data_IF_887360608989
#
_entry.id   IF_887360608989
#
_cell.length_a   1.000
_cell.length_b   1.000
_cell.length_c   1.000
_cell.angle_alpha   90.00
_cell.angle_beta   90.00
_cell.angle_gamma   90.00
#
_symmetry.space_group_name_H-M   'P 1'
#
loop_
_entity.id
_entity.type
_entity.pdbx_description
1 polymer ?
#
# COMPACT_ATOMS: atom_id res chain seq x y z
N UNK A 1 16.87 -5.08 -7.51
CA UNK A 1 15.21 -5.23 -8.16
C UNK A 1 14.55 -6.79 -7.01
N UNK A 2 14.13 -6.35 -6.05
CA UNK A 2 14.08 -7.37 -4.94
C UNK A 2 12.72 -7.85 -5.10
N UNK A 3 11.50 -7.46 -5.51
CA UNK A 3 10.24 -7.98 -5.76
C UNK A 3 9.86 -8.76 -6.91
N UNK A 4 10.59 -8.24 -7.85
CA UNK A 4 10.36 -8.85 -9.40
C UNK A 4 11.69 -8.96 -10.24
N UNK A 5 12.36 -9.38 -9.90
CA UNK A 5 13.61 -9.89 -10.95
C UNK A 5 13.78 -10.28 -12.53
N UNK A 6 12.20 -10.16 -13.12
CA UNK A 6 11.74 -10.43 -14.58
C UNK A 6 11.62 -8.88 -15.02
N UNK A 7 11.48 -8.01 -14.02
CA UNK A 7 10.69 -6.74 -14.47
C UNK A 7 11.85 -5.54 -14.73
N UNK A 8 11.33 -5.04 -15.91
CA UNK A 8 12.22 -3.90 -15.82
C UNK A 8 11.72 -2.69 -15.06
N UNK A 9 12.77 -2.24 -14.29
CA UNK A 9 12.49 -0.43 -14.09
C UNK A 9 12.11 0.66 -14.79
N UNK A 10 10.93 1.35 -14.10
CA UNK A 10 10.65 2.64 -14.96
C UNK A 10 10.81 3.16 -13.83
N UNK A 11 11.60 4.26 -13.46
CA UNK A 11 11.46 5.71 -12.69
C UNK A 11 11.64 6.96 -13.60
N UNK A 12 10.00 7.50 -14.06
CA UNK A 12 10.34 8.80 -14.57
C UNK A 12 9.62 9.66 -13.54
N UNK A 13 10.24 10.83 -14.45
CA UNK A 13 10.15 12.39 -13.63
C UNK A 13 9.52 12.75 -14.75
N UNK A 14 8.42 13.86 -14.31
CA UNK A 14 8.11 14.59 -15.33
C UNK A 14 8.65 16.24 -14.54
N UNK A 15 9.16 17.28 -15.70
CA UNK A 15 10.17 18.60 -15.23
C UNK A 15 9.23 19.14 -15.99
N UNK A 16 8.85 20.91 -15.45
CA UNK A 16 8.11 21.60 -15.78
C UNK A 16 8.82 22.92 -15.41
N UNK A 17 9.82 24.03 -15.77
CA UNK A 17 10.50 24.74 -15.28
C UNK A 17 11.52 24.57 -15.13
N UNK A 18 11.96 23.20 -15.02
CA UNK A 18 13.18 22.39 -14.31
C UNK A 18 12.65 21.99 -12.73
N UNK A 19 12.08 22.24 -12.47
CA UNK A 19 10.84 21.52 -11.48
C UNK A 19 10.06 20.32 -11.91
N UNK A 20 10.47 19.30 -10.55
CA UNK A 20 10.01 18.22 -11.01
C UNK A 20 8.33 18.10 -10.41
N UNK A 21 7.75 18.03 -11.20
CA UNK A 21 5.77 17.90 -10.64
C UNK A 21 5.13 16.63 -10.79
N UNK A 22 6.18 15.46 -11.25
CA UNK A 22 5.92 14.30 -10.69
C UNK A 22 6.65 13.19 -11.03
N UNK A 23 6.23 11.99 -10.45
CA UNK A 23 7.26 10.86 -10.23
C UNK A 23 6.20 9.52 -10.51
N UNK A 24 6.86 8.98 -11.43
CA UNK A 24 6.16 7.15 -12.06
C UNK A 24 7.00 6.06 -11.64
N UNK A 25 6.82 5.98 -10.30
CA UNK A 25 6.97 4.19 -9.82
C UNK A 25 6.33 3.15 -10.42
N UNK A 26 7.26 2.84 -11.63
CA UNK A 26 6.89 1.57 -12.94
C UNK A 26 7.51 0.33 -12.65
N UNK A 27 6.95 -0.10 -12.53
CA UNK A 27 8.11 -1.63 -13.37
C UNK A 27 7.38 -1.55 -14.63
N UNK A 28 8.26 -2.61 -15.58
CA UNK A 28 7.57 -2.55 -17.18
C UNK A 28 7.65 -4.25 -17.75
N UNK A 29 6.56 -4.82 -18.03
CA UNK A 29 6.54 -6.16 -18.19
C UNK A 29 5.74 -6.39 -19.35
N UNK A 30 6.25 -7.15 -20.92
CA UNK A 30 5.08 -7.72 -21.83
C UNK A 30 4.48 -6.39 -22.24
N UNK A 31 4.72 -5.43 -22.64
CA UNK A 31 3.71 -3.91 -23.02
C UNK A 31 3.00 -3.37 -21.60
N UNK A 32 3.04 -3.68 -20.73
CA UNK A 32 2.67 -3.40 -19.62
C UNK A 32 3.14 -2.97 -18.30
N UNK A 33 2.66 -1.28 -18.30
CA UNK A 33 3.11 -0.99 -17.30
C UNK A 33 2.27 -0.96 -15.80
N UNK A 34 2.98 -1.21 -14.33
CA UNK A 34 2.13 -1.08 -13.80
C UNK A 34 3.31 -0.83 -12.16
N UNK A 35 2.62 -0.33 -10.92
CA UNK A 35 3.53 0.29 -10.22
C UNK A 35 4.50 -1.04 -9.54
N UNK A 36 5.35 0.01 -8.61
CA UNK A 36 6.35 -0.83 -8.00
C UNK A 36 5.68 -1.07 -6.67
N UNK A 37 5.52 -2.77 -6.22
CA UNK A 37 5.01 -3.07 -5.12
C UNK A 37 4.37 -4.54 -5.70
N UNK A 38 3.58 -4.66 -4.21
CA UNK A 38 2.58 -5.94 -5.10
C UNK A 38 1.44 -5.68 -3.45
N UNK A 39 0.61 -6.30 -4.20
CA UNK A 39 -1.06 -6.64 -3.19
C UNK A 39 -0.55 -6.96 -2.10
N UNK A 40 0.39 -7.92 -1.93
CA UNK A 40 1.03 -8.67 -1.07
C UNK A 40 2.04 -8.22 0.33
N UNK A 41 1.88 -6.79 0.43
CA UNK A 41 3.25 -5.87 1.07
C UNK A 41 2.42 -4.45 0.99
N UNK A 42 1.54 -4.43 -0.26
CA UNK A 42 1.01 -2.76 -0.62
C UNK A 42 -0.46 -2.66 -0.36
N UNK A 43 -1.04 -1.50 0.99
CA UNK A 43 -2.00 -1.35 1.02
C UNK A 43 -2.69 -0.50 -0.56
N UNK A 44 -1.23 0.63 -0.36
CA UNK A 44 -1.93 1.99 -1.71
C UNK A 44 -0.74 2.13 -2.21
N UNK A 45 -0.87 2.24 -3.29
CA UNK A 45 -0.25 2.96 -4.04
C UNK A 45 -0.60 3.97 -5.18
N UNK A 46 0.19 5.10 -5.52
CA UNK A 46 -0.57 6.12 -6.17
C UNK A 46 1.51 6.50 -6.80
N UNK A 47 1.07 7.16 -8.15
CA UNK A 47 1.65 8.46 -8.22
C UNK A 47 1.81 9.95 -7.62
N UNK A 48 3.56 10.00 -7.64
CA UNK A 48 3.57 11.56 -6.73
C UNK A 48 3.18 12.72 -8.05
N UNK A 49 2.30 13.47 -7.64
CA UNK A 49 2.37 14.68 -8.21
C UNK A 49 1.64 15.91 -7.88
N UNK A 50 2.68 16.99 -8.11
CA UNK A 50 2.23 18.30 -7.46
C UNK A 50 0.95 18.62 -7.52
N UNK A 51 0.10 19.06 -6.84
CA UNK A 51 -1.10 19.35 -7.25
C UNK A 51 -1.50 20.80 -8.10
N UNK A 52 -2.49 20.29 -8.99
CA UNK A 52 -2.54 20.96 -10.35
C UNK A 52 -1.45 20.78 -11.56
N UNK A 53 -0.68 20.05 -11.39
CA UNK A 53 0.22 19.35 -12.44
C UNK A 53 -0.01 18.25 -12.65
N UNK A 54 -1.15 17.51 -12.81
CA UNK A 54 -1.86 16.23 -12.79
C UNK A 54 -2.07 15.83 -14.12
N UNK A 55 -2.44 16.90 -15.24
CA UNK A 55 -3.28 16.66 -16.29
C UNK A 55 -1.67 16.85 -17.50
N UNK A 56 -0.72 17.70 -16.70
CA UNK A 56 0.59 17.89 -17.56
C UNK A 56 1.61 16.28 -17.44
N UNK A 57 1.39 16.16 -16.48
CA UNK A 57 2.18 14.98 -15.63
C UNK A 57 1.88 13.92 -16.31
N UNK A 58 0.13 13.24 -16.84
CA UNK A 58 -0.34 12.05 -17.04
C UNK A 58 0.04 12.42 -18.43
N UNK A 59 -0.23 13.53 -19.06
CA UNK A 59 0.02 13.46 -20.76
C UNK A 59 1.62 13.44 -20.71
N UNK A 60 2.42 14.10 -20.02
CA UNK A 60 3.87 13.48 -20.64
C UNK A 60 4.02 11.91 -20.21
N UNK A 61 3.15 11.52 -18.99
CA UNK A 61 3.81 9.90 -18.74
C UNK A 61 3.14 8.78 -19.94
N UNK A 62 1.38 9.07 -20.44
CA UNK A 62 1.30 8.66 -21.50
C UNK A 62 2.11 8.60 -22.80
N UNK A 63 2.88 9.51 -23.15
CA UNK A 63 3.28 10.12 -24.45
C UNK A 63 4.85 9.34 -24.09
N UNK A 64 5.10 9.22 -22.75
CA UNK A 64 6.59 8.53 -23.11
C UNK A 64 6.63 6.81 -22.91
N UNK A 65 5.43 6.54 -22.34
CA UNK A 65 5.19 4.86 -22.34
C UNK A 65 4.84 4.69 -23.46
N UNK A 66 4.11 5.38 -24.36
CA UNK A 66 3.12 5.27 -26.12
C UNK A 66 4.93 4.83 -26.49
N UNK A 67 6.07 5.53 -26.66
CA UNK A 67 6.92 5.79 -27.76
C UNK A 67 8.09 4.12 -26.93
N UNK A 68 7.68 4.11 -25.68
CA UNK A 68 8.82 3.02 -25.43
C UNK A 68 7.82 1.34 -25.51
N UNK A 69 6.94 1.80 -26.56
CA UNK A 69 5.92 0.48 -26.60
C UNK A 69 5.00 0.07 -25.48
N UNK A 70 4.52 0.85 -24.21
CA UNK A 70 3.59 0.28 -23.43
C UNK A 70 2.55 0.90 -23.90
N UNK A 71 1.65 -0.25 -23.87
CA UNK A 71 0.08 0.29 -24.54
C UNK A 71 -1.07 0.08 -23.38
N UNK A 72 -0.36 -0.65 -22.26
CA UNK A 72 -1.69 -0.96 -21.32
C UNK A 72 -1.05 -0.29 -19.77
N UNK A 73 -2.03 0.09 -19.28
CA UNK A 73 -1.47 0.58 -17.48
C UNK A 73 -2.25 -0.49 -16.37
N UNK A 74 -1.40 -0.78 -16.18
CA UNK A 74 -2.32 -1.94 -14.47
C UNK A 74 -1.78 -1.45 -13.48
N UNK A 75 -3.12 -0.57 -12.79
CA UNK A 75 -2.82 0.23 -11.88
C UNK A 75 -3.92 -0.33 -10.79
N UNK A 76 -2.92 -0.98 -9.68
CA UNK A 76 -3.66 -1.64 -8.43
C UNK A 76 -3.59 -0.96 -7.14
N UNK A 77 -4.50 -0.99 -5.49
CA UNK A 77 -4.08 -0.54 -4.63
C UNK A 77 -4.45 1.00 -4.64
N UNK A 78 -5.48 1.08 -5.50
CA UNK A 78 -5.44 2.96 -5.64
C UNK A 78 -6.47 3.19 -4.44
N UNK A 79 -5.90 4.39 -4.19
CA UNK A 79 -7.36 4.84 -3.25
C UNK A 79 -8.26 5.68 -3.73
N UNK A 80 -9.61 6.02 -3.70
CA UNK A 80 -10.71 6.66 -4.13
C UNK A 80 -10.33 7.95 -4.50
N UNK A 81 -9.58 8.67 -3.37
CA UNK A 81 -9.23 10.16 -4.02
C UNK A 81 -7.71 10.17 -5.03
N UNK A 82 -7.27 8.74 -5.43
CA UNK A 82 -6.29 8.74 -6.35
C UNK A 82 -5.95 9.73 -7.84
N UNK A 83 -5.29 10.36 -7.91
CA UNK A 83 -5.64 11.04 -8.97
C UNK A 83 -5.41 10.54 -10.55
N UNK A 84 -5.07 8.71 -10.17
CA UNK A 84 -5.50 8.52 -11.21
C UNK A 84 -6.61 8.19 -11.49
N UNK A 85 -7.73 7.84 -10.61
CA UNK A 85 -8.88 7.99 -10.79
C UNK A 85 -9.78 8.88 -10.70
N UNK A 86 -9.40 9.99 -10.06
CA UNK A 86 -9.99 11.38 -10.27
C UNK A 86 -9.06 12.46 -11.55
N UNK A 87 -8.25 11.65 -12.30
CA UNK A 87 -7.49 12.90 -13.57
C UNK A 87 -7.22 11.68 -14.81
N UNK A 88 -6.33 10.73 -14.32
CA UNK A 88 -5.78 9.99 -15.29
C UNK A 88 -7.03 8.79 -16.35
N UNK A 89 -8.10 8.93 -15.43
CA UNK A 89 -9.21 7.97 -16.40
C UNK A 89 -9.98 8.59 -16.81
N UNK A 90 -10.28 10.19 -16.59
CA UNK A 90 -10.96 11.05 -17.89
C UNK A 90 -9.44 11.62 -18.96
N UNK A 91 -8.58 11.71 -18.79
CA UNK A 91 -7.74 11.90 -19.90
C UNK A 91 -7.75 10.91 -20.67
N UNK A 92 -7.49 9.46 -20.61
CA UNK A 92 -7.01 8.47 -21.22
C UNK A 92 -8.57 8.33 -21.98
N UNK A 93 -9.81 8.49 -21.48
CA UNK A 93 -10.95 8.48 -22.31
C UNK A 93 -10.69 9.40 -23.31
N UNK A 94 -10.42 10.88 -22.83
CA UNK A 94 -10.39 11.61 -23.81
C UNK A 94 -9.76 11.71 -24.98
N UNK A 95 -8.43 10.73 -24.83
CA UNK A 95 -7.38 10.20 -25.66
C UNK A 95 -7.64 8.45 -26.55
N UNK A 96 -8.79 8.76 -26.46
CA UNK A 96 -9.58 7.41 -26.99
C UNK A 96 -9.06 6.07 -26.40
N UNK A 97 -8.90 5.68 -25.23
CA UNK A 97 -8.47 4.32 -24.28
C UNK A 97 -9.19 3.69 -24.02
N UNK A 98 -9.37 2.62 -24.14
CA UNK A 98 -9.93 1.75 -23.11
C UNK A 98 -9.95 1.96 -21.43
N UNK A 99 -10.60 1.80 -20.27
CA UNK A 99 -10.59 2.31 -19.66
C UNK A 99 -11.64 1.12 -18.45
N UNK A 100 -11.19 0.17 -18.19
CA UNK A 100 -11.95 -0.42 -16.81
C UNK A 100 -11.45 -0.20 -15.99
N UNK A 101 -12.18 0.31 -14.80
CA UNK A 101 -12.34 0.36 -13.11
C UNK A 101 -12.92 -0.99 -12.01
N UNK A 102 -12.78 -1.20 -11.36
CA UNK A 102 -13.34 -2.08 -10.80
C UNK A 102 -12.77 -2.57 -9.70
N UNK A 103 -13.69 -2.01 -8.10
CA UNK A 103 -13.64 -2.56 -6.44
C UNK A 103 -12.53 -3.90 -6.75
N UNK A 104 -11.59 -3.30 -5.67
CA UNK A 104 -10.29 -4.04 -5.66
C UNK A 104 -10.80 -5.12 -4.32
N UNK A 105 -11.00 -3.97 -2.84
CA UNK A 105 -11.25 -4.11 -1.89
C UNK A 105 -11.42 -2.89 -0.94
N UNK A 106 -12.18 -3.44 0.72
CA UNK A 106 -12.71 -2.45 1.21
C UNK A 106 -11.46 -1.77 2.39
N UNK A 107 -11.18 -0.73 2.33
CA UNK A 107 -10.46 -0.40 3.70
C UNK A 107 -11.62 -0.20 4.89
N UNK A 108 -11.25 -0.40 5.53
CA UNK A 108 -12.15 0.22 7.20
C UNK A 108 -11.32 1.58 7.57
N UNK A 109 -12.09 2.89 7.91
CA UNK A 109 -11.55 3.47 8.57
C UNK A 109 -12.44 4.27 9.71
N UNK A 110 -11.90 4.47 10.96
CA UNK A 110 -12.35 4.75 11.68
C UNK A 110 -12.05 6.17 12.34
N UNK A 111 -12.76 6.79 12.77
CA UNK A 111 -12.07 8.10 13.68
C UNK A 111 -12.11 7.87 14.93
N UNK A 112 -10.94 7.63 15.32
CA UNK A 112 -10.70 7.65 17.13
C UNK A 112 -10.75 8.53 17.96
N UNK A 113 -11.60 8.73 19.02
CA UNK A 113 -11.58 9.69 19.94
C UNK A 113 -10.45 8.93 20.80
N UNK A 114 -10.27 10.51 21.45
CA UNK A 114 -9.26 10.91 22.54
C UNK A 114 -8.97 10.07 23.42
N UNK A 115 -9.93 9.14 24.10
CA UNK A 115 -9.84 8.19 25.08
C UNK A 115 -10.09 6.99 24.51
N UNK A 116 -9.50 5.70 25.20
CA UNK A 116 -10.27 4.01 24.84
C UNK A 116 -11.16 4.35 25.70
N UNK A 117 -11.99 5.03 26.94
CA UNK A 117 -13.15 4.69 27.50
C UNK A 117 -14.20 5.15 26.47
N UNK A 118 -14.21 6.94 25.55
CA UNK A 118 -14.59 7.35 24.54
C UNK A 118 -14.93 6.02 23.12
N UNK A 119 -13.94 5.51 22.93
CA UNK A 119 -13.61 4.01 22.08
C UNK A 119 -14.99 3.05 22.21
N UNK A 120 -15.09 2.56 23.61
CA UNK A 120 -15.86 1.47 24.01
C UNK A 120 -16.74 2.18 24.23
N UNK A 121 -17.23 3.48 23.92
CA UNK A 121 -18.44 4.11 24.26
C UNK A 121 -19.17 4.05 22.52
N UNK A 122 -18.57 4.27 21.48
CA UNK A 122 -19.16 3.50 20.16
C UNK A 122 -19.36 2.77 19.97
N UNK A 123 -18.91 1.82 20.46
CA UNK A 123 -19.22 -0.19 20.53
C UNK A 123 -20.82 0.23 20.91
N UNK A 124 -21.36 -0.98 20.50
CA UNK A 124 -22.59 -1.65 21.36
C UNK A 124 -22.43 -2.50 22.15
N UNK A 125 -23.61 -2.72 23.56
CA UNK A 125 -23.06 -3.12 24.54
C UNK A 125 -22.59 -4.79 24.53
N UNK A 126 -22.75 -5.26 23.93
CA UNK A 126 -22.14 -6.91 23.19
C UNK A 126 -20.89 -6.33 22.87
N UNK A 127 -20.51 -6.01 21.74
CA UNK A 127 -19.33 -5.78 21.70
C UNK A 127 -18.06 -4.76 22.94
N UNK A 128 -18.63 -3.83 23.55
CA UNK A 128 -18.31 -3.45 24.91
C UNK A 128 -17.79 -4.46 25.46
N UNK A 129 -19.01 -5.23 26.41
CA UNK A 129 -18.75 -6.90 26.92
C UNK A 129 -17.43 -7.18 26.68
N UNK A 130 -17.13 -7.72 25.59
CA UNK A 130 -16.75 -8.88 24.56
C UNK A 130 -14.84 -8.13 25.12
N UNK A 131 -14.45 -7.02 24.82
CA UNK A 131 -13.51 -6.25 24.97
C UNK A 131 -13.11 -6.48 26.47
N UNK A 132 -14.01 -5.64 27.00
CA UNK A 132 -13.60 -6.09 28.75
C UNK A 132 -13.74 -7.02 29.23
N UNK A 133 -14.56 -7.89 28.92
CA UNK A 133 -14.27 -9.04 29.22
C UNK A 133 -12.28 -9.88 28.58
N UNK A 134 -12.48 -9.78 27.54
CA UNK A 134 -11.02 -9.94 26.84
C UNK A 134 -9.64 -9.64 27.67
N UNK A 135 -9.90 -8.31 27.69
CA UNK A 135 -8.79 -6.96 28.64
C UNK A 135 -8.72 -8.01 29.69
N UNK A 136 -9.89 -8.03 30.68
CA UNK A 136 -9.67 -8.69 32.17
C UNK A 136 -9.25 -9.97 32.06
N UNK A 137 -9.30 -10.54 31.12
CA UNK A 137 -8.78 -12.18 31.11
C UNK A 137 -6.89 -11.88 30.66
N UNK A 138 -6.61 -11.26 29.94
CA UNK A 138 -5.21 -10.86 29.45
C UNK A 138 -4.31 -10.25 31.07
N UNK A 139 -5.14 -9.39 31.66
CA UNK A 139 -4.75 -9.28 33.05
C UNK A 139 -4.81 -10.05 33.86
N UNK A 140 -5.77 -11.36 34.06
CA UNK A 140 -5.05 -12.37 34.77
C UNK A 140 -4.47 -13.38 34.54
N UNK A 141 -4.16 -13.34 32.49
CA UNK A 141 -3.05 -14.16 32.24
C UNK A 141 -1.53 -14.04 32.95
N UNK A 142 -1.56 -12.97 33.62
CA UNK A 142 0.12 -12.13 34.09
C UNK A 142 0.49 -11.04 33.94
N UNK A 143 1.80 -10.86 34.55
CA UNK A 143 2.34 -8.89 34.37
C UNK A 143 2.43 -9.20 32.63
N UNK A 144 1.55 -8.27 32.11
CA UNK A 144 1.47 -7.37 31.00
C UNK A 144 2.56 -6.85 30.76
N UNK A 145 3.65 -6.26 29.85
CA UNK A 145 4.72 -5.18 29.82
C UNK A 145 4.26 -4.81 27.69
N UNK A 146 4.14 -3.50 27.92
CA UNK A 146 4.27 -3.07 26.65
C UNK A 146 5.51 -2.32 25.98
N UNK A 147 6.26 -2.13 25.06
CA UNK A 147 7.60 -2.10 24.70
C UNK A 147 7.29 -1.45 23.63
N UNK A 148 8.06 0.00 23.14
CA UNK A 148 8.70 0.52 21.85
C UNK A 148 10.20 0.09 21.78
N UNK A 149 10.48 -0.73 20.50
CA UNK A 149 11.96 -0.86 20.50
C UNK A 149 12.14 0.06 19.47
N UNK A 150 13.45 0.79 20.13
CA UNK A 150 13.85 1.88 19.38
C UNK A 150 15.65 1.65 18.67
N UNK A 151 16.04 0.98 19.56
CA UNK A 151 17.53 0.46 19.32
C UNK A 151 18.01 -0.44 18.11
N UNK A 152 18.59 -0.47 17.53
CA UNK A 152 19.13 -1.38 16.08
C UNK A 152 18.99 -3.14 17.14
N UNK A 153 19.49 -3.49 17.87
CA UNK A 153 19.75 -4.30 18.81
C UNK A 153 18.65 -5.30 18.90
N UNK A 154 17.82 -4.44 19.75
CA UNK A 154 16.35 -4.55 20.21
C UNK A 154 15.40 -5.06 19.03
N UNK A 155 15.47 -4.37 18.07
CA UNK A 155 14.82 -4.60 17.29
C UNK A 155 14.72 -5.64 16.32
N UNK A 156 16.21 -5.77 15.95
CA UNK A 156 16.79 -7.38 15.32
C UNK A 156 16.52 -8.48 16.09
N UNK A 157 16.28 -8.29 17.96
CA UNK A 157 15.90 -9.64 18.50
C UNK A 157 14.28 -9.34 18.35
N UNK A 158 13.32 -8.26 18.38
CA UNK A 158 12.00 -8.49 18.13
C UNK A 158 11.90 -9.01 17.06
N UNK A 159 12.50 -8.66 15.79
CA UNK A 159 12.15 -9.44 14.45
C UNK A 159 12.64 -10.68 14.68
N UNK A 160 13.22 -11.45 15.24
CA UNK A 160 13.44 -12.59 14.71
C UNK A 160 11.91 -13.60 16.17
N UNK A 161 12.04 -12.97 16.84
CA UNK A 161 10.40 -13.49 17.93
C UNK A 161 9.56 -13.08 17.26
N UNK A 162 8.91 -12.08 16.32
CA UNK A 162 8.13 -11.77 15.75
C UNK A 162 7.86 -12.80 14.43
N UNK A 163 8.73 -13.13 13.35
CA UNK A 163 8.60 -13.68 12.38
C UNK A 163 8.54 -15.49 12.64
N UNK A 164 9.23 -15.68 13.87
CA UNK A 164 9.27 -16.88 14.53
C UNK A 164 7.27 -17.12 14.83
N UNK A 165 6.86 -16.25 15.24
CA UNK A 165 5.44 -16.48 15.88
C UNK A 165 4.74 -15.94 14.39
N UNK A 166 4.94 -15.37 14.06
CA UNK A 166 4.37 -15.54 12.68
C UNK A 166 4.03 -16.39 11.71
N UNK A 167 5.30 -17.50 11.54
CA UNK A 167 5.50 -18.54 11.15
C UNK A 167 4.48 -19.55 11.51
N UNK A 168 4.66 -19.84 12.97
CA UNK A 168 3.84 -20.60 14.11
C UNK A 168 2.45 -20.30 13.93
N UNK A 169 2.31 -19.25 13.68
CA UNK A 169 0.85 -18.77 13.89
C UNK A 169 -0.12 -19.40 12.72
N UNK A 170 0.13 -19.57 11.59
CA UNK A 170 -1.30 -19.92 10.17
C UNK A 170 0.22 -20.58 9.53
N UNK A 171 -0.56 -21.52 8.57
CA UNK A 171 1.06 -22.39 7.36
C UNK A 171 0.61 -21.20 6.58
N UNK A 172 -0.23 -20.42 6.13
CA UNK A 172 -0.19 -19.47 4.52
C UNK A 172 0.62 -18.33 5.23
N UNK A 173 0.73 -17.59 6.33
CA UNK A 173 1.66 -17.07 6.78
C UNK A 173 3.75 -17.72 6.43
N UNK A 174 3.43 -18.93 7.26
CA UNK A 174 4.52 -19.77 6.76
C UNK A 174 4.84 -19.56 5.17
N UNK A 175 4.47 -19.93 4.25
CA UNK A 175 4.37 -19.73 3.01
C UNK A 175 4.63 -18.23 2.89
N UNK A 176 4.37 -17.55 2.97
CA UNK A 176 4.00 -16.14 2.63
C UNK A 176 5.78 -15.79 2.66
N UNK A 177 5.57 -16.22 4.07
CA UNK A 177 7.61 -15.82 4.61
C UNK A 177 8.77 -16.62 3.72
N UNK A 178 8.28 -17.70 3.23
CA UNK A 178 9.20 -18.91 2.48
C UNK A 178 9.29 -18.02 1.07
N UNK A 179 8.45 -17.42 0.60
CA UNK A 179 8.11 -16.81 -0.77
C UNK A 179 8.98 -15.56 -0.96
N UNK A 180 9.15 -14.86 0.23
CA UNK A 180 9.21 -13.32 0.36
C UNK A 180 10.66 -13.41 1.30
N UNK A 181 10.89 -14.23 1.54
CA UNK A 181 12.37 -14.27 2.75
C UNK A 181 13.74 -13.50 2.26
N UNK A 182 13.94 -13.24 1.01
CA UNK A 182 15.00 -12.29 0.38
C UNK A 182 14.62 -10.54 0.19
N UNK A 183 13.33 -10.39 0.91
CA UNK A 183 12.96 -9.00 0.91
C UNK A 183 12.59 -8.80 2.66
N UNK A 184 12.83 -9.63 3.42
CA UNK A 184 12.81 -9.27 5.21
C UNK A 184 14.19 -9.54 5.50
#
# INVERSE_FOLDING_TARGET
NEFKPQTELYLGAVRRGGEIIGIAPLQLKNHTASFIGSRDVCDYLDFVVAPGAEIDFFSALIDDLKQRGIDRLDLNCLRPESSVLTRLVSLAHDRGYEVVTKPEDVSVELDLPVTFEGYLEMMDTKQRHEVKRKLRKLAEAGKIDFRILEDDASIHKGMDIFLKMFTESRSDKAAFLTNQKESF
#
